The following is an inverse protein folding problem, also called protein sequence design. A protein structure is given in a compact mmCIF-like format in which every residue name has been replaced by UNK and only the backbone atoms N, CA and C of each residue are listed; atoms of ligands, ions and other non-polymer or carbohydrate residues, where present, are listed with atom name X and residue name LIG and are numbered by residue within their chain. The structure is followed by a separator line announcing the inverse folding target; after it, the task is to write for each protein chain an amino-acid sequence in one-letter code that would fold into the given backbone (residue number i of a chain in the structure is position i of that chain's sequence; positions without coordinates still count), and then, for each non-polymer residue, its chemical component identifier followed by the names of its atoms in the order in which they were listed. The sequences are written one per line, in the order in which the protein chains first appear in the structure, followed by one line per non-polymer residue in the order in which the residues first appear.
data_IF_836449847275
#
_entry.id   IF_836449847275
#
_cell.length_a   1.000
_cell.length_b   1.000
_cell.length_c   1.000
_cell.angle_alpha   90.00
_cell.angle_beta   90.00
_cell.angle_gamma   90.00
#
_symmetry.space_group_name_H-M   'P 1'
#
loop_
_entity.id
_entity.type
_entity.pdbx_description
1 polymer ?
#
# COMPACT_ATOMS: atom_id res chain seq x y z
N UNK A 1 7.54 -36.49 6.81
CA UNK A 1 8.58 -34.99 7.39
C UNK A 1 8.61 -34.40 6.38
N UNK A 2 8.71 -34.13 5.42
CA UNK A 2 9.39 -32.93 3.85
C UNK A 2 7.79 -32.61 3.31
N UNK A 3 7.03 -33.33 2.90
CA UNK A 3 5.78 -33.23 2.57
C UNK A 3 4.57 -32.26 3.58
N UNK A 4 4.89 -32.76 4.71
CA UNK A 4 3.91 -31.78 5.79
C UNK A 4 4.55 -29.74 5.65
N UNK A 5 5.63 -30.07 5.53
CA UNK A 5 6.50 -28.86 5.49
C UNK A 5 6.29 -27.77 4.14
N UNK A 6 6.06 -28.72 2.84
CA UNK A 6 6.32 -28.19 2.03
C UNK A 6 4.04 -28.05 2.00
N UNK A 7 3.36 -28.32 2.39
CA UNK A 7 2.08 -28.39 2.41
C UNK A 7 1.83 -26.99 3.32
N UNK A 8 2.57 -26.86 4.14
CA UNK A 8 2.43 -25.67 5.15
C UNK A 8 2.89 -24.21 4.51
N UNK A 9 4.06 -24.38 3.24
CA UNK A 9 4.93 -23.53 2.72
C UNK A 9 3.84 -22.67 1.42
N UNK A 10 2.93 -24.22 0.89
CA UNK A 10 2.09 -23.34 -0.06
C UNK A 10 0.71 -22.65 0.53
N UNK A 11 0.38 -23.42 1.74
CA UNK A 11 -0.69 -22.83 2.20
C UNK A 11 -0.18 -20.90 2.71
N UNK A 12 1.43 -21.16 2.91
CA UNK A 12 1.84 -19.76 3.54
C UNK A 12 1.76 -18.69 2.01
N UNK A 13 2.20 -19.39 0.87
CA UNK A 13 2.08 -18.50 -0.37
C UNK A 13 0.95 -18.04 -0.64
N UNK A 14 0.03 -18.93 -0.60
CA UNK A 14 -1.80 -18.93 -0.61
C UNK A 14 -2.00 -17.57 -0.27
N UNK A 15 -1.93 -17.23 1.37
CA UNK A 15 -2.12 -16.50 2.06
C UNK A 15 -1.14 -15.11 1.79
N UNK A 16 -0.07 -14.76 1.33
CA UNK A 16 0.89 -14.04 0.82
C UNK A 16 -0.41 -13.65 -0.79
N UNK A 17 -0.24 -14.35 -1.03
CA UNK A 17 -0.70 -13.75 -2.40
C UNK A 17 -2.20 -13.31 -2.53
N UNK A 18 -2.75 -13.74 -1.15
CA UNK A 18 -4.29 -13.02 -0.98
C UNK A 18 -4.25 -11.45 -0.43
N UNK A 19 -3.35 -11.44 0.79
CA UNK A 19 -2.70 -10.43 1.20
C UNK A 19 -1.99 -9.03 0.11
N UNK A 20 -1.01 -9.70 -0.83
CA UNK A 20 -0.85 -8.60 -2.04
C UNK A 20 -1.90 -8.10 -2.72
N UNK A 21 -3.16 -8.85 -3.33
CA UNK A 21 -3.98 -8.52 -3.90
C UNK A 21 -5.37 -7.65 -3.15
N UNK A 22 -4.97 -8.11 -1.46
CA UNK A 22 -5.40 -6.75 -0.53
C UNK A 22 -5.27 -5.54 -0.84
N UNK A 23 -3.22 -5.70 -0.43
CA UNK A 23 -2.66 -4.48 -0.92
C UNK A 23 -2.69 -3.71 -2.00
N UNK A 24 -2.53 -4.36 -3.17
CA UNK A 24 -3.18 -3.59 -4.46
C UNK A 24 -4.28 -2.68 -4.23
N UNK A 25 -5.09 -3.89 -3.80
CA UNK A 25 -6.91 -3.19 -3.86
C UNK A 25 -6.83 -1.36 -2.81
N UNK A 26 -6.20 -1.78 -1.47
CA UNK A 26 -6.30 -0.61 -0.51
C UNK A 26 -5.30 0.23 -1.18
N UNK A 27 -3.97 0.24 -2.32
CA UNK A 27 -2.88 1.18 -2.47
C UNK A 27 -3.71 1.85 -3.64
N UNK A 28 -4.86 1.13 -4.83
CA UNK A 28 -5.57 2.33 -4.83
C UNK A 28 -6.88 2.61 -4.76
N UNK A 29 -7.18 2.23 -3.65
CA UNK A 29 -8.08 3.08 -2.54
C UNK A 29 -7.53 4.30 -2.16
N UNK A 30 -6.20 3.99 -1.58
CA UNK A 30 -5.59 5.27 -0.68
C UNK A 30 -5.15 5.96 -2.09
N UNK A 31 -4.49 6.15 -3.39
CA UNK A 31 -4.53 6.75 -4.45
C UNK A 31 -5.53 7.33 -4.66
N UNK A 32 -6.13 7.04 -5.21
CA UNK A 32 -8.32 7.93 -5.27
C UNK A 32 -8.31 8.97 -4.12
N UNK A 33 -7.91 8.85 -2.90
CA UNK A 33 -8.31 9.71 -1.89
C UNK A 33 -7.21 10.72 -2.14
N UNK A 34 -5.80 10.32 -2.27
CA UNK A 34 -4.69 11.32 -2.08
C UNK A 34 -4.94 12.28 -3.46
N UNK A 35 -5.63 11.84 -4.46
CA UNK A 35 -6.07 12.31 -5.82
C UNK A 35 -7.06 13.61 -5.32
N UNK A 36 -8.03 13.20 -4.78
CA UNK A 36 -8.91 13.69 -4.27
C UNK A 36 -8.59 15.16 -3.63
N UNK A 37 -7.59 15.03 -2.64
CA UNK A 37 -7.33 15.79 -1.62
C UNK A 37 -6.24 17.23 -2.24
N UNK A 38 -5.07 16.06 -3.19
CA UNK A 38 -4.52 17.33 -4.41
C UNK A 38 -5.31 17.93 -5.11
N UNK A 39 -6.64 17.73 -5.65
CA UNK A 39 -7.26 17.93 -6.33
C UNK A 39 -8.06 19.16 -5.74
N UNK A 40 -8.06 19.02 -4.39
CA UNK A 40 -9.02 20.02 -3.13
C UNK A 40 -7.83 21.48 -3.06
N UNK A 41 -6.33 21.04 -2.96
CA UNK A 41 -5.37 21.73 -2.67
C UNK A 41 -5.05 22.86 -3.88
N UNK A 42 -4.91 22.20 -5.05
CA UNK A 42 -4.66 22.65 -6.32
C UNK A 42 -5.95 24.07 -6.52
N UNK A 43 -7.40 23.44 -6.17
CA UNK A 43 -8.44 24.06 -5.99
C UNK A 43 -8.91 25.16 -5.04
N UNK A 44 -7.63 25.22 -3.87
CA UNK A 44 -7.77 26.18 -2.96
C UNK A 44 -7.93 27.49 -3.51
N UNK A 45 -8.51 28.72 -2.59
CA UNK A 45 -8.59 30.18 -3.16
C UNK A 45 -7.30 30.39 -2.17
N UNK A 46 -6.63 31.14 -2.71
CA UNK A 46 -5.11 31.83 -2.04
C UNK A 46 -5.64 32.55 -0.67
N UNK A 47 -6.54 33.06 -0.66
CA UNK A 47 -7.23 33.16 0.79
C UNK A 47 -6.68 32.34 1.73
N UNK A 48 -7.03 30.89 1.67
CA UNK A 48 -7.28 29.91 2.46
C UNK A 48 -5.82 29.04 2.43
N UNK A 49 -5.25 29.45 1.67
CA UNK A 49 -3.49 28.96 1.10
C UNK A 49 -2.73 28.77 1.89
N UNK A 50 -2.31 29.79 2.49
CA UNK A 50 -1.72 29.99 3.92
C UNK A 50 -2.16 29.71 5.71
N UNK A 51 -3.81 29.16 5.43
CA UNK A 51 -4.45 28.80 6.38
C UNK A 51 -4.25 27.84 7.00
N UNK A 52 -5.01 27.23 8.44
CA UNK A 52 -5.31 25.74 8.78
C UNK A 52 -5.51 24.45 8.13
N UNK A 53 -6.62 25.49 7.18
CA UNK A 53 -7.34 24.21 6.00
C UNK A 53 -6.02 23.93 5.33
N UNK A 54 -5.02 24.49 4.66
CA UNK A 54 -4.13 24.52 3.77
C UNK A 54 -2.86 24.08 4.58
N UNK A 55 -3.03 23.32 6.18
CA UNK A 55 -1.81 22.64 6.14
C UNK A 55 -2.46 21.45 6.69
N UNK A 56 -3.77 21.15 6.88
CA UNK A 56 -4.65 19.95 7.14
C UNK A 56 -4.46 18.93 5.92
N UNK A 57 -4.82 19.48 5.24
CA UNK A 57 -4.71 19.04 3.48
C UNK A 57 -3.43 17.78 2.83
N UNK A 58 -2.46 19.23 3.48
CA UNK A 58 -0.91 18.67 2.82
C UNK A 58 -0.31 17.85 3.93
N UNK A 59 -0.81 17.46 4.91
CA UNK A 59 -0.42 16.26 6.18
C UNK A 59 -1.53 15.32 6.03
N UNK A 60 -2.53 15.69 5.01
CA UNK A 60 -3.52 14.48 4.87
C UNK A 60 -2.91 13.47 3.40
N UNK A 61 -2.40 14.82 2.50
CA UNK A 61 -1.77 14.26 1.28
C UNK A 61 0.01 13.28 1.75
N UNK A 62 0.15 13.74 2.63
CA UNK A 62 1.93 13.53 2.49
C UNK A 62 1.58 11.87 3.62
N UNK A 63 0.89 12.00 4.84
CA UNK A 63 0.36 10.49 5.44
C UNK A 63 -0.03 9.83 4.15
N UNK A 64 -0.82 9.69 3.34
CA UNK A 64 -1.43 9.10 2.09
C UNK A 64 -0.56 8.31 1.39
N UNK A 65 0.57 9.38 0.67
CA UNK A 65 2.01 8.87 -0.10
C UNK A 65 2.57 8.39 0.86
N UNK A 66 3.27 8.38 2.03
CA UNK A 66 3.85 7.39 2.82
C UNK A 66 3.18 5.70 2.56
N UNK A 67 1.65 6.04 3.14
CA UNK A 67 1.07 4.38 2.76
C UNK A 67 0.91 3.80 1.75
N UNK A 68 0.78 4.40 0.49
CA UNK A 68 1.06 4.21 -0.74
C UNK A 68 2.89 3.71 -0.92
N UNK A 69 3.67 4.40 -0.50
CA UNK A 69 5.30 3.62 -0.35
C UNK A 69 5.30 2.76 0.19
N UNK A 70 4.50 2.51 1.41
CA UNK A 70 4.64 1.48 2.30
C UNK A 70 3.96 0.06 1.72
N UNK A 71 3.22 0.23 1.18
CA UNK A 71 1.98 -0.59 0.20
C UNK A 71 3.04 -1.10 -0.76
N UNK A 72 3.54 -0.29 -1.72
CA UNK A 72 4.47 -0.62 -2.86
C UNK A 72 5.47 -1.60 -2.31
N UNK A 73 6.44 -1.28 -1.16
CA UNK A 73 7.44 -1.60 -0.93
C UNK A 73 7.17 -3.13 -0.61
N UNK A 74 5.73 -3.51 0.08
CA UNK A 74 5.14 -4.51 0.34
C UNK A 74 4.42 -5.40 -1.05
N UNK A 75 3.99 -5.19 -2.17
CA UNK A 75 4.00 -5.72 -3.33
C UNK A 75 4.99 -6.08 -3.76
N UNK A 76 6.36 -5.31 -4.43
CA UNK A 76 7.10 -5.23 -4.87
C UNK A 76 8.47 -6.76 -4.11
N UNK A 77 7.82 -6.65 -3.26
CA UNK A 77 8.97 -7.95 -2.26
C UNK A 77 8.94 -9.61 -3.00
N UNK A 78 9.90 -10.40 -2.81
CA UNK A 78 10.34 -11.41 -3.83
C UNK A 78 9.99 -12.86 -3.07
N UNK A 79 8.36 -12.24 -2.28
CA UNK A 79 7.99 -13.57 -1.44
C UNK A 79 7.96 -14.91 -1.82
N UNK A 80 7.51 -15.25 -3.15
CA UNK A 80 7.29 -16.64 -3.71
C UNK A 80 8.37 -17.16 -4.13
N UNK A 81 9.85 -16.31 -4.78
CA UNK A 81 11.32 -16.70 -4.70
C UNK A 81 11.70 -17.05 -3.30
N UNK A 82 11.49 -16.74 -2.10
CA UNK A 82 11.71 -17.08 -1.32
C UNK A 82 11.47 -18.01 -0.33
N UNK A 83 10.17 -18.49 -0.86
CA UNK A 83 9.51 -19.51 -0.14
C UNK A 83 9.65 -20.62 -0.96
N UNK A 84 9.88 -20.65 -2.33
CA UNK A 84 10.23 -21.46 -2.97
C UNK A 84 11.63 -22.27 -2.79
N UNK A 85 12.98 -21.26 -2.53
CA UNK A 85 13.75 -22.21 -1.86
C UNK A 85 13.17 -22.50 -0.69
N UNK A 86 12.53 -22.07 0.14
CA UNK A 86 12.37 -22.83 1.57
C UNK A 86 11.48 -23.87 1.52
N UNK A 87 11.15 -24.33 -0.30
CA UNK A 87 10.31 -25.52 0.02
C UNK A 87 11.49 -26.90 -0.60
N UNK A 88 12.53 -25.91 -0.95
CA UNK A 88 13.24 -27.59 -1.58
C UNK A 88 13.64 -28.36 0.04
#
# INVERSE_FOLDING_TARGET
MNNARRKQIESIKARIAALLSQAEDIKTDAEAIRDEEQDYRDNMPESFADGEKAEKADAAIEALDQVIEDLESLIENDFDGQLTTAAE
#
